data_IF_488353834018
#
_entry.id   IF_488353834018
#
_cell.length_a   1.000
_cell.length_b   1.000
_cell.length_c   1.000
_cell.angle_alpha   90.00
_cell.angle_beta   90.00
_cell.angle_gamma   90.00
#
_symmetry.space_group_name_H-M   'P 1'
#
loop_
_entity.id
_entity.type
_entity.pdbx_description
1 polymer ?
#
# COMPACT_ATOMS: atom_id res chain seq x y z
N UNK A 1 15.25 -7.75 -15.71
CA UNK A 1 15.26 -7.67 -14.44
C UNK A 1 14.08 -7.19 -13.35
N UNK A 2 13.72 -8.30 -12.98
CA UNK A 2 12.19 -8.40 -12.10
C UNK A 2 12.78 -8.12 -10.49
N UNK A 3 12.73 -6.83 -9.60
CA UNK A 3 12.76 -6.41 -8.77
C UNK A 3 12.45 -7.51 -7.52
N UNK A 4 12.99 -8.23 -6.37
CA UNK A 4 12.85 -8.89 -5.24
C UNK A 4 11.70 -8.36 -4.04
N UNK A 5 11.59 -9.10 -3.73
CA UNK A 5 10.46 -8.50 -2.39
C UNK A 5 10.71 -7.25 -2.02
N UNK A 6 12.40 -7.68 -1.19
CA UNK A 6 12.76 -6.35 -0.23
C UNK A 6 12.92 -5.12 -1.24
N UNK A 7 13.63 -5.66 -2.59
CA UNK A 7 13.71 -4.15 -3.47
C UNK A 7 12.02 -3.41 -3.63
N UNK A 8 11.22 -4.08 -3.76
CA UNK A 8 9.75 -3.23 -3.62
C UNK A 8 9.46 -2.96 -2.55
N UNK A 9 9.52 -3.15 -1.43
CA UNK A 9 9.66 -2.97 0.14
C UNK A 9 10.60 -1.60 0.01
N UNK A 10 11.95 -1.70 -0.41
CA UNK A 10 12.60 -0.63 0.11
C UNK A 10 12.31 0.72 -1.18
N UNK A 11 11.69 0.30 -2.33
CA UNK A 11 11.26 1.19 -3.08
C UNK A 11 9.89 1.83 -2.14
N UNK A 12 8.94 1.62 -2.01
CA UNK A 12 7.95 1.94 -1.10
C UNK A 12 8.81 2.63 -0.10
N UNK A 13 9.64 2.37 0.88
CA UNK A 13 10.17 2.90 1.71
C UNK A 13 10.75 4.29 1.72
N UNK A 14 11.62 4.29 0.08
CA UNK A 14 12.57 5.27 0.08
C UNK A 14 11.24 6.48 -0.68
N UNK A 15 10.17 6.26 -1.39
CA UNK A 15 9.10 6.85 -1.88
C UNK A 15 8.76 8.07 -0.23
N UNK A 16 8.03 7.31 0.61
CA UNK A 16 8.12 8.28 2.10
C UNK A 16 9.30 9.07 2.60
N UNK A 17 10.76 8.33 2.34
CA UNK A 17 11.43 8.88 3.24
C UNK A 17 12.11 10.21 2.31
N UNK A 18 11.76 10.32 1.03
CA UNK A 18 11.89 11.70 0.18
C UNK A 18 11.24 12.46 0.08
N UNK A 19 9.74 12.33 0.76
CA UNK A 19 8.92 13.15 1.04
C UNK A 19 8.96 13.99 2.85
N UNK A 20 9.07 15.49 2.03
CA UNK A 20 9.17 16.35 3.64
C UNK A 20 7.56 16.16 4.08
N UNK A 21 6.70 15.45 3.62
CA UNK A 21 5.30 15.57 4.79
C UNK A 21 4.71 14.06 3.93
N UNK A 22 3.15 13.90 4.61
CA UNK A 22 2.98 12.53 4.16
C UNK A 22 1.87 13.18 2.55
N UNK A 23 1.56 13.95 2.49
CA UNK A 23 0.34 14.69 1.33
C UNK A 23 1.73 15.03 0.13
N UNK A 24 2.94 14.95 0.61
CA UNK A 24 4.05 15.18 -0.53
C UNK A 24 4.50 13.85 -1.30
N UNK A 25 4.11 13.12 -0.50
CA UNK A 25 4.56 10.88 -0.87
C UNK A 25 4.50 11.07 -1.80
N UNK A 26 4.70 10.31 -3.14
CA UNK A 26 4.16 10.14 -4.54
C UNK A 26 3.43 8.77 -3.99
N UNK A 27 2.14 8.77 -3.80
CA UNK A 27 1.47 8.23 -3.09
C UNK A 27 0.96 6.74 -4.70
N UNK A 28 0.52 7.60 -6.11
CA UNK A 28 0.47 6.89 -6.99
C UNK A 28 1.93 5.86 -6.84
N UNK A 29 3.13 5.83 -7.35
CA UNK A 29 4.33 4.97 -7.32
C UNK A 29 4.30 4.19 -6.08
N UNK A 30 3.40 4.62 -4.84
CA UNK A 30 3.61 3.24 -3.57
C UNK A 30 2.59 2.56 -4.67
N UNK A 31 1.77 2.74 -5.15
CA UNK A 31 0.64 2.00 -5.70
C UNK A 31 1.08 0.85 -6.10
N UNK A 32 1.62 1.93 -7.20
CA UNK A 32 2.37 0.35 -8.28
C UNK A 32 3.18 -0.15 -7.62
N UNK A 33 3.65 0.22 -6.51
CA UNK A 33 4.86 -1.26 -6.21
C UNK A 33 4.22 -2.25 -5.18
N UNK A 34 3.25 -1.94 -4.69
CA UNK A 34 2.29 -2.47 -3.82
C UNK A 34 1.62 -3.68 -4.77
N UNK A 35 1.42 -3.14 -6.29
CA UNK A 35 0.89 -4.14 -6.78
C UNK A 35 1.85 -4.76 -7.32
N UNK A 36 3.24 -4.77 -7.91
CA UNK A 36 3.93 -5.84 -8.03
C UNK A 36 4.42 -6.25 -6.64
N UNK A 37 4.42 -6.02 -5.19
CA UNK A 37 4.30 -6.81 -4.17
C UNK A 37 3.59 -7.58 -3.78
N UNK A 38 2.28 -7.42 -4.52
CA UNK A 38 1.02 -8.57 -4.70
C UNK A 38 1.30 -9.34 -5.52
N UNK A 39 1.80 -8.93 -6.62
CA UNK A 39 1.95 -9.98 -7.49
C UNK A 39 3.01 -11.23 -6.93
N UNK A 40 4.44 -10.74 -6.37
CA UNK A 40 5.22 -11.28 -5.74
C UNK A 40 4.62 -12.50 -4.83
N UNK A 41 3.70 -11.53 -3.64
CA UNK A 41 3.83 -12.22 -2.43
C UNK A 41 2.40 -12.88 -2.24
N UNK A 42 1.50 -12.74 -3.10
CA UNK A 42 -0.34 -12.99 -2.84
C UNK A 42 -0.67 -12.50 -1.32
N UNK A 43 0.23 -11.62 -1.08
CA UNK A 43 -0.39 -11.31 0.35
C UNK A 43 -1.06 -10.86 0.91
N UNK A 44 -1.97 -11.15 2.08
CA UNK A 44 -3.41 -10.01 2.07
C UNK A 44 -2.97 -8.99 2.96
N UNK A 45 -1.74 -8.90 3.76
CA UNK A 45 -1.18 -7.52 4.07
C UNK A 45 -1.25 -6.46 3.12
N UNK A 46 0.01 -6.63 1.80
CA UNK A 46 -0.18 -6.28 0.82
C UNK A 46 -1.25 -5.35 0.34
N UNK A 47 -1.87 -6.33 0.13
CA UNK A 47 -3.83 -5.92 -0.51
C UNK A 47 -4.15 -5.17 0.73
N UNK A 48 -3.94 -5.00 1.44
CA UNK A 48 -4.52 -4.14 2.74
C UNK A 48 -3.48 -2.50 2.79
N UNK A 49 -2.40 -2.83 2.67
CA UNK A 49 -1.18 -1.17 2.65
C UNK A 49 -1.55 -0.78 1.30
N UNK A 50 -1.79 -1.48 0.57
CA UNK A 50 -2.55 -0.82 -1.13
C UNK A 50 -3.91 0.06 -1.01
N UNK A 51 -4.56 -0.50 -0.60
CA UNK A 51 -5.91 -0.08 -0.54
C UNK A 51 -5.93 1.47 0.49
N UNK A 52 -4.52 1.78 0.98
CA UNK A 52 -4.47 3.10 2.27
C UNK A 52 -3.72 3.98 1.00
N UNK A 53 -2.75 3.33 0.38
CA UNK A 53 -1.76 4.24 -0.46
C UNK A 53 -3.39 4.76 -1.74
N UNK A 54 -3.75 3.95 -2.15
CA UNK A 54 -5.21 3.95 -3.35
C UNK A 54 -6.15 5.15 -2.44
N UNK A 55 -6.15 5.06 -1.32
CA UNK A 55 -6.94 6.16 -0.52
C UNK A 55 -6.24 7.74 0.03
N UNK A 56 -5.11 7.43 -0.46
CA UNK A 56 -4.10 8.49 -0.41
C UNK A 56 -3.92 9.22 -1.64
N UNK A 57 -4.01 8.86 -2.89
CA UNK A 57 -3.40 9.11 -4.53
C UNK A 57 -5.16 9.47 -4.91
N UNK A 58 -5.85 8.67 -4.89
CA UNK A 58 -7.27 9.20 -5.36
C UNK A 58 -8.84 9.18 -4.85
N UNK A 59 -8.15 9.64 -3.47
CA UNK A 59 -8.80 9.73 -2.04
C UNK A 59 -9.64 8.41 -1.59
N UNK A 60 -10.04 9.28 -0.07
CA UNK A 60 -10.57 8.11 0.59
C UNK A 60 -11.49 6.91 0.18
N UNK A 61 -12.54 7.60 -0.58
CA UNK A 61 -13.75 6.72 -1.26
C UNK A 61 -13.10 5.21 -1.90
N UNK A 62 -11.95 5.87 -2.76
CA UNK A 62 -11.52 4.99 -3.72
C UNK A 62 -10.34 3.62 -2.58
N UNK A 63 -10.08 4.41 -1.82
CA UNK A 63 -9.45 3.55 -0.62
C UNK A 63 -10.21 2.66 0.32
N UNK A 64 -11.24 2.96 0.58
CA UNK A 64 -12.36 1.81 1.48
C UNK A 64 -12.84 1.41 0.35
N UNK A 65 -13.42 2.33 -1.06
CA UNK A 65 -13.62 0.68 -1.93
C UNK A 65 -12.43 -0.52 -2.40
N UNK A 66 -11.75 -0.57 -2.55
CA UNK A 66 -10.40 -1.02 -2.55
C UNK A 66 -10.28 -2.26 -1.01
N UNK A 67 -10.48 -1.42 -0.04
CA UNK A 67 -10.54 -2.10 1.15
C UNK A 67 -11.49 -3.02 1.26
N UNK A 68 -12.89 -2.98 0.70
CA UNK A 68 -13.83 -3.38 0.97
C UNK A 68 -14.06 -5.08 0.05
N UNK A 69 -13.08 -5.01 -1.15
CA UNK A 69 -12.67 -6.30 -2.07
C UNK A 69 -11.66 -7.08 -1.17
N UNK A 70 -11.10 -6.82 0.16
CA UNK A 70 -10.71 -7.94 0.87
C UNK A 70 -11.31 -8.51 1.75
N UNK A 71 -10.92 -10.04 1.73
CA UNK A 71 -11.33 -11.34 2.54
C UNK A 71 -11.76 -10.79 4.29
N UNK A 72 -13.06 -10.37 4.49
CA UNK A 72 -13.59 -10.17 5.38
C UNK A 72 -12.81 -11.25 7.03
N UNK A 73 -12.68 -11.94 6.52
CA UNK A 73 -11.83 -13.19 7.81
C UNK A 73 -10.52 -12.64 7.66
N UNK A 74 -9.97 -11.42 7.27
CA UNK A 74 -8.67 -10.81 7.88
C UNK A 74 -8.83 -10.24 9.15
N UNK A 75 -7.68 -10.77 10.40
CA UNK A 75 -7.61 -10.35 11.64
C UNK A 75 -7.47 -9.03 11.56
N UNK A 76 -8.28 -8.21 12.17
CA UNK A 76 -8.88 -7.16 12.38
C UNK A 76 -8.31 -6.71 14.07
N UNK A 77 -7.28 -5.91 13.92
CA UNK A 77 -7.04 -5.43 15.43
C UNK A 77 -7.52 -3.65 15.22
N UNK A 78 -8.12 -3.29 16.71
CA UNK A 78 -8.34 -2.06 17.19
C UNK A 78 -7.47 -1.45 17.19
N UNK A 79 -7.00 0.09 16.75
CA UNK A 79 -5.65 0.53 16.31
C UNK A 79 -5.62 0.99 17.97
N UNK A 80 -4.39 0.73 18.43
CA UNK A 80 -4.40 1.80 19.97
C UNK A 80 -4.27 2.95 19.54
N UNK A 81 -5.13 3.52 20.63
CA UNK A 81 -4.88 5.06 20.74
C UNK A 81 -4.54 5.78 21.31
#
# INVERSE_FOLDING_TARGET
DRLGEYQAQAAVAALHADAPTAAETDWVQIVEWYDELARLTDSPVVRLNRAVAVGEADGPRTGLAALAELDGALPRYAAVA
#
